data_IF_271361865435
#
_entry.id   IF_271361865435
#
_cell.length_a   1.000
_cell.length_b   1.000
_cell.length_c   1.000
_cell.angle_alpha   90.00
_cell.angle_beta   90.00
_cell.angle_gamma   90.00
#
_symmetry.space_group_name_H-M   'P 1'
#
loop_
_entity.id
_entity.type
_entity.pdbx_description
1 polymer ?
#
# COMPACT_ATOMS: atom_id res chain seq x y z
N UNK A 1 -8.28 8.52 -0.64
CA UNK A 1 -7.33 7.94 -0.85
C UNK A 1 -6.78 8.01 0.72
N UNK A 2 -5.93 6.98 0.84
CA UNK A 2 -4.83 6.69 2.55
C UNK A 2 -3.53 8.04 2.38
N UNK A 3 -3.63 8.69 3.10
CA UNK A 3 -3.07 9.54 2.72
C UNK A 3 -1.74 8.89 3.22
N UNK A 4 -1.16 8.28 2.29
CA UNK A 4 0.30 7.12 2.30
C UNK A 4 1.49 7.99 2.77
N UNK A 5 2.21 7.90 3.50
CA UNK A 5 3.76 8.91 3.80
C UNK A 5 5.14 8.10 3.07
N UNK A 6 5.39 9.25 2.87
CA UNK A 6 7.21 8.50 2.17
C UNK A 6 7.74 7.24 3.04
N UNK A 7 8.00 5.75 2.36
CA UNK A 7 8.42 4.59 3.31
C UNK A 7 7.14 3.75 3.81
N UNK A 8 6.04 4.64 3.45
CA UNK A 8 5.04 3.71 3.52
C UNK A 8 4.29 2.27 2.72
N UNK A 9 4.15 1.31 2.37
CA UNK A 9 3.39 0.69 1.68
C UNK A 9 1.96 0.99 1.83
N UNK A 10 1.52 1.26 0.60
CA UNK A 10 0.08 0.97 0.28
C UNK A 10 0.01 -0.19 -1.30
N UNK A 11 -1.09 -0.51 -0.98
CA UNK A 11 -1.92 -1.58 -2.25
C UNK A 11 -3.15 -0.53 -3.43
N UNK A 12 -2.65 -1.01 -4.28
CA UNK A 12 -3.62 -0.60 -5.84
C UNK A 12 -4.24 -1.50 -6.80
N UNK A 13 -4.97 -1.58 -7.65
CA UNK A 13 -5.39 -2.32 -8.55
C UNK A 13 -3.71 -2.43 -9.70
N UNK A 14 -3.50 -3.56 -10.19
CA UNK A 14 -2.26 -3.51 -10.64
C UNK A 14 -2.48 -4.53 -11.94
N UNK A 15 -3.23 -4.25 -12.89
CA UNK A 15 -3.53 -4.80 -14.07
C UNK A 15 -4.80 -5.76 -13.68
N UNK A 16 -4.45 -7.24 -13.29
CA UNK A 16 -5.98 -8.44 -12.82
C UNK A 16 -5.41 -8.30 -11.65
N UNK A 17 -4.46 -7.63 -10.81
CA UNK A 17 -4.09 -8.60 -9.63
C UNK A 17 -4.41 -7.17 -8.73
N UNK A 18 -4.12 -6.94 -7.32
CA UNK A 18 -3.70 -5.88 -6.84
C UNK A 18 -2.33 -5.70 -5.92
N UNK A 19 -1.15 -4.88 -6.49
CA UNK A 19 0.19 -4.63 -6.18
C UNK A 19 -0.40 -3.80 -5.09
N UNK A 20 1.13 -4.46 -4.23
CA UNK A 20 1.91 -3.51 -3.35
C UNK A 20 2.64 -2.44 -3.43
N UNK A 21 2.89 -1.29 -3.09
CA UNK A 21 4.08 -0.33 -3.80
C UNK A 21 4.32 0.11 -2.64
N UNK A 22 5.51 0.64 -2.50
CA UNK A 22 6.24 1.31 -1.31
C UNK A 22 6.35 3.00 -1.87
N UNK A 23 5.82 3.93 -0.94
CA UNK A 23 5.63 5.25 -1.20
C UNK A 23 7.41 5.39 -1.28
N UNK A 24 7.63 5.99 -2.37
CA UNK A 24 9.41 6.37 -2.24
C UNK A 24 9.54 8.19 -1.77
N UNK A 25 10.33 8.42 -2.35
CA UNK A 25 10.96 9.97 -2.22
C UNK A 25 10.23 10.97 -3.44
N UNK A 26 9.79 11.87 -2.68
CA UNK A 26 9.19 12.51 -3.86
C UNK A 26 10.02 13.58 -3.90
N UNK A 27 11.06 14.07 -5.30
CA UNK A 27 12.31 14.44 -5.30
C UNK A 27 11.48 15.67 -7.20
N UNK A 28 11.39 16.76 -6.52
CA UNK A 28 11.61 17.84 -7.90
C UNK A 28 9.77 17.60 -8.48
N UNK A 29 8.80 17.29 -7.43
CA UNK A 29 7.48 16.75 -7.88
C UNK A 29 7.33 15.65 -8.42
N UNK A 30 8.40 14.64 -9.02
CA UNK A 30 7.88 13.28 -9.12
C UNK A 30 8.24 12.24 -7.78
N UNK A 31 7.17 11.54 -7.63
CA UNK A 31 7.55 10.50 -6.69
C UNK A 31 7.40 9.42 -7.47
N UNK A 32 8.56 8.31 -7.12
CA UNK A 32 8.79 7.28 -7.69
C UNK A 32 8.72 6.76 -6.36
N UNK A 33 7.49 4.95 -6.82
CA UNK A 33 7.03 4.14 -6.30
C UNK A 33 7.38 3.24 -6.21
N UNK A 34 8.28 2.31 -5.21
CA UNK A 34 8.75 0.83 -5.85
C UNK A 34 7.83 -0.04 -6.08
N UNK A 35 7.58 -1.07 -6.77
CA UNK A 35 6.78 -2.22 -6.87
C UNK A 35 7.60 -3.06 -5.70
N UNK A 36 6.43 -4.11 -4.96
CA UNK A 36 7.00 -4.79 -3.58
C UNK A 36 6.80 -5.69 -4.06
N UNK A 37 5.22 -6.19 -4.49
CA UNK A 37 4.38 -7.44 -4.44
C UNK A 37 3.13 -7.30 -5.03
N UNK A 38 2.65 -8.75 -5.77
CA UNK A 38 1.41 -8.58 -6.47
C UNK A 38 0.51 -9.71 -5.36
N UNK A 39 -0.99 -9.54 -5.11
CA UNK A 39 -1.63 -10.55 -4.94
C UNK A 39 -2.86 -10.54 -5.54
N UNK A 40 -3.36 -12.35 -5.53
CA UNK A 40 -4.63 -12.27 -5.97
C UNK A 40 -6.00 -11.61 -5.40
N UNK A 41 -5.66 -11.28 -4.31
CA UNK A 41 -6.84 -10.60 -3.37
C UNK A 41 -6.66 -9.05 -3.29
N UNK A 42 -7.59 -8.37 -2.93
CA UNK A 42 -7.29 -7.07 -2.06
C UNK A 42 -7.38 -6.99 -0.84
N UNK A 43 -7.90 -8.40 -0.09
CA UNK A 43 -8.05 -8.38 1.27
C UNK A 43 -6.26 -8.78 1.56
N UNK A 44 -5.72 -9.82 1.08
CA UNK A 44 -4.33 -10.28 1.24
C UNK A 44 -3.62 -8.81 1.03
N UNK A 45 -3.76 -8.25 -0.20
CA UNK A 45 -2.96 -6.93 -0.01
C UNK A 45 -3.15 -6.12 1.15
N UNK A 46 -4.03 -5.50 1.43
CA UNK A 46 -4.43 -4.88 2.63
C UNK A 46 -3.72 -5.23 3.97
N UNK A 47 -4.03 -6.91 4.18
CA UNK A 47 -3.36 -7.64 5.22
C UNK A 47 -1.74 -7.13 5.43
N UNK A 48 -1.38 -7.64 4.23
CA UNK A 48 -0.11 -7.05 4.13
C UNK A 48 0.29 -5.65 4.36
N UNK A 49 0.11 -4.91 3.81
CA UNK A 49 0.57 -3.18 3.93
C UNK A 49 -0.27 -2.65 5.31
N UNK A 50 -1.14 -3.41 5.68
CA UNK A 50 -1.85 -3.10 7.38
C UNK A 50 -0.23 -3.34 8.99
N UNK A 51 0.13 -5.22 8.44
CA UNK A 51 1.06 -5.74 8.73
C UNK A 51 2.48 -4.82 8.99
N UNK A 52 2.67 -4.50 7.73
CA UNK A 52 4.05 -4.19 7.29
C UNK A 52 4.05 -2.34 7.28
N UNK A 53 3.08 -1.84 7.53
CA UNK A 53 2.92 -0.27 8.16
C UNK A 53 2.75 0.14 9.86
N UNK A 54 2.64 -1.67 10.54
CA UNK A 54 1.97 -1.60 11.61
C UNK A 54 0.97 -0.72 12.24
N UNK A 55 -0.05 -0.71 10.68
CA UNK A 55 -1.01 0.16 10.90
C UNK A 55 -2.76 -0.70 11.70
N UNK A 56 -3.23 -0.25 12.65
CA UNK A 56 -4.49 -0.72 13.47
C UNK A 56 -5.16 -1.30 12.60
N UNK A 57 -5.74 -2.62 12.15
CA UNK A 57 -6.47 -2.87 11.23
C UNK A 57 -7.79 -2.16 12.00
N UNK A 58 -8.28 -1.23 11.98
CA UNK A 58 -9.93 -0.13 12.05
C UNK A 58 -10.50 -0.82 11.72
N UNK A 59 -10.84 -2.06 11.95
CA UNK A 59 -12.50 -2.38 11.31
C UNK A 59 -12.87 -1.79 12.35
N UNK A 60 -14.04 -0.94 12.64
CA UNK A 60 -14.89 -0.47 12.98
C UNK A 60 -15.79 -1.30 14.13
N UNK A 61 -15.21 -1.38 15.22
CA UNK A 61 -15.88 -2.00 16.65
C UNK A 61 -17.32 -0.91 16.41
N UNK A 62 -18.27 -1.08 16.04
CA UNK A 62 -19.45 -0.14 16.09
C UNK A 62 -20.27 0.40 14.94
#
# INVERSE_FOLDING_TARGET
MYNVKEGQLYYAPHRSSWGVWKRGKTTNGCTIDDFVDDFASKEEARKFVFKANNWKDNKHSN
#
